data_IF_776364475751
#
_entry.id   IF_776364475751
#
_cell.length_a   1.000
_cell.length_b   1.000
_cell.length_c   1.000
_cell.angle_alpha   90.00
_cell.angle_beta   90.00
_cell.angle_gamma   90.00
#
_symmetry.space_group_name_H-M   'P 1'
#
loop_
_entity.id
_entity.type
_entity.pdbx_description
1 polymer ?
#
# COMPACT_ATOMS: atom_id res chain seq x y z
N UNK A 1 -23.51 -25.44 22.59
CA UNK A 1 -24.35 -25.49 21.88
C UNK A 1 -26.05 -26.24 21.81
N UNK A 2 -27.01 -26.16 21.10
CA UNK A 2 -28.13 -26.63 21.45
C UNK A 2 -28.06 -28.05 21.35
N UNK A 3 -27.59 -28.71 20.75
CA UNK A 3 -27.51 -30.31 20.40
C UNK A 3 -26.77 -30.76 21.84
N UNK A 4 -25.85 -30.08 22.26
CA UNK A 4 -25.12 -30.76 23.69
C UNK A 4 -25.18 -30.24 24.84
N UNK A 5 -26.23 -28.95 25.35
CA UNK A 5 -26.54 -28.61 26.26
C UNK A 5 -27.79 -28.62 26.53
N UNK A 6 -28.72 -28.82 25.88
CA UNK A 6 -30.24 -28.56 25.87
C UNK A 6 -31.01 -30.04 25.99
N UNK A 7 -30.97 -30.59 27.27
CA UNK A 7 -32.05 -31.30 27.86
C UNK A 7 -33.23 -31.64 27.17
N UNK A 8 -33.81 -32.89 27.09
CA UNK A 8 -35.56 -33.03 26.93
C UNK A 8 -35.86 -32.25 28.00
N UNK A 9 -36.81 -31.55 27.46
CA UNK A 9 -37.96 -30.76 28.92
C UNK A 9 -37.13 -29.42 28.96
N UNK A 10 -36.37 -29.16 28.53
CA UNK A 10 -35.84 -27.51 28.76
C UNK A 10 -36.57 -26.45 27.48
N UNK A 11 -36.55 -25.23 28.16
CA UNK A 11 -37.23 -24.13 26.95
C UNK A 11 -35.66 -23.51 26.36
N UNK A 12 -36.30 -23.78 25.24
CA UNK A 12 -35.13 -23.00 24.08
C UNK A 12 -35.15 -21.89 24.01
N UNK A 13 -36.28 -21.27 24.21
CA UNK A 13 -36.16 -19.77 24.14
C UNK A 13 -35.08 -19.38 25.50
N UNK A 14 -35.19 -19.70 26.65
CA UNK A 14 -34.29 -19.12 27.98
C UNK A 14 -33.16 -19.42 27.51
N UNK A 15 -32.80 -20.70 26.63
CA UNK A 15 -31.56 -20.93 26.44
C UNK A 15 -30.46 -19.91 25.18
N UNK A 16 -31.24 -19.20 24.51
CA UNK A 16 -30.96 -18.32 23.43
C UNK A 16 -31.11 -16.99 24.23
N UNK A 17 -32.19 -16.66 25.16
CA UNK A 17 -31.81 -15.49 25.60
C UNK A 17 -30.54 -15.55 26.94
N UNK A 18 -29.69 -16.67 27.14
CA UNK A 18 -28.60 -16.51 27.71
C UNK A 18 -27.94 -16.75 27.32
N UNK A 19 -27.60 -17.20 25.91
CA UNK A 19 -26.76 -17.25 24.86
C UNK A 19 -26.15 -15.82 24.42
N UNK A 20 -26.57 -14.98 24.43
CA UNK A 20 -27.06 -13.73 23.68
C UNK A 20 -26.19 -12.66 24.68
N UNK A 21 -27.42 -12.54 26.06
CA UNK A 21 -26.44 -11.62 27.39
C UNK A 21 -25.83 -12.08 27.92
N UNK A 22 -24.71 -13.56 28.04
CA UNK A 22 -23.92 -14.08 28.89
C UNK A 22 -23.04 -13.26 28.43
N UNK A 23 -21.92 -12.50 29.51
CA UNK A 23 -20.88 -11.80 29.28
C UNK A 23 -19.51 -12.80 28.72
N UNK A 24 -19.53 -14.58 29.31
CA UNK A 24 -18.27 -15.25 29.06
C UNK A 24 -18.41 -15.60 26.93
N UNK A 25 -19.35 -15.11 26.57
CA UNK A 25 -19.92 -15.68 25.02
C UNK A 25 -19.13 -14.47 24.15
N UNK A 26 -18.04 -14.28 23.77
CA UNK A 26 -18.22 -13.29 22.63
C UNK A 26 -18.57 -12.59 21.10
N UNK A 27 -18.88 -14.52 21.16
CA UNK A 27 -19.76 -14.21 19.67
C UNK A 27 -21.00 -15.15 19.34
N UNK A 28 -22.19 -14.80 18.76
CA UNK A 28 -23.22 -15.58 18.51
C UNK A 28 -23.13 -15.65 16.70
N UNK A 29 -23.11 -16.19 16.62
CA UNK A 29 -23.64 -17.07 14.69
C UNK A 29 -24.60 -17.39 14.67
N UNK A 30 -25.33 -16.71 13.41
CA UNK A 30 -26.49 -16.86 12.73
C UNK A 30 -26.38 -17.78 11.82
N UNK A 31 -26.64 -18.99 11.57
CA UNK A 31 -26.60 -19.42 10.26
C UNK A 31 -27.96 -19.28 9.08
N UNK A 32 -27.93 -18.31 8.26
CA UNK A 32 -29.27 -17.97 7.53
C UNK A 32 -29.56 -18.71 6.40
N UNK A 33 -30.14 -19.88 6.34
CA UNK A 33 -30.53 -20.43 5.31
C UNK A 33 -31.97 -19.96 4.19
N UNK A 34 -32.45 -19.59 3.45
CA UNK A 34 -33.30 -19.44 2.87
C UNK A 34 -34.98 -19.95 3.65
N UNK A 35 -34.28 -21.20 4.15
CA UNK A 35 -35.98 -21.73 4.87
C UNK A 35 -35.58 -20.90 6.52
N UNK A 36 -34.66 -20.37 6.89
CA UNK A 36 -34.59 -19.55 8.07
C UNK A 36 -35.08 -18.23 8.11
N UNK A 37 -34.76 -17.70 7.08
CA UNK A 37 -34.94 -16.09 6.24
C UNK A 37 -36.63 -16.33 6.35
N UNK A 38 -37.41 -17.23 5.71
CA UNK A 38 -38.69 -17.47 5.39
C UNK A 38 -39.22 -17.49 7.02
N UNK A 39 -38.95 -18.45 7.28
CA UNK A 39 -39.84 -18.46 9.27
C UNK A 39 -39.85 -17.53 9.90
N UNK A 40 -38.34 -16.63 9.58
CA UNK A 40 -38.17 -16.23 10.65
C UNK A 40 -39.21 -14.36 10.29
N UNK A 41 -39.56 -13.89 8.72
CA UNK A 41 -39.97 -13.31 8.12
C UNK A 41 -41.80 -13.32 8.64
N UNK A 42 -41.85 -14.61 8.04
CA UNK A 42 -43.74 -14.90 7.78
C UNK A 42 -44.09 -15.52 9.57
N UNK A 43 -43.75 -15.45 10.33
CA UNK A 43 -43.66 -15.49 11.96
C UNK A 43 -44.88 -17.14 11.99
N UNK A 44 -44.69 -17.69 11.29
CA UNK A 44 -45.55 -18.95 10.92
C UNK A 44 -44.31 -20.14 11.74
N UNK A 45 -45.01 -21.06 12.59
CA UNK A 45 -44.44 -22.38 13.38
C UNK A 45 -43.05 -22.30 13.56
N UNK A 46 -43.41 -22.00 14.85
CA UNK A 46 -42.01 -21.99 16.04
C UNK A 46 -40.77 -21.29 15.72
N UNK A 47 -40.49 -20.63 14.74
CA UNK A 47 -39.41 -19.87 14.12
C UNK A 47 -40.04 -18.68 14.56
N UNK A 48 -41.01 -18.14 14.64
CA UNK A 48 -41.51 -16.97 14.91
C UNK A 48 -41.40 -16.20 16.20
N UNK A 49 -41.02 -17.22 17.32
CA UNK A 49 -40.83 -16.98 18.53
C UNK A 49 -39.22 -16.77 18.62
N UNK A 50 -38.32 -17.20 18.01
CA UNK A 50 -37.23 -17.23 17.98
C UNK A 50 -36.22 -16.23 17.41
N UNK A 51 -37.30 -15.78 16.49
CA UNK A 51 -37.02 -14.02 15.67
C UNK A 51 -37.54 -12.95 17.05
N UNK A 52 -38.54 -13.87 17.61
CA UNK A 52 -38.69 -12.71 18.76
C UNK A 52 -37.79 -12.04 19.78
N UNK A 53 -36.88 -13.40 20.12
CA UNK A 53 -35.52 -13.26 21.33
C UNK A 53 -34.47 -12.03 20.67
N UNK A 54 -34.88 -12.44 19.28
CA UNK A 54 -33.64 -11.57 18.54
C UNK A 54 -34.24 -10.78 18.20
N UNK A 55 -35.42 -10.30 18.27
CA UNK A 55 -36.38 -8.86 18.30
C UNK A 55 -35.13 -7.51 18.64
N UNK A 56 -35.98 -6.59 18.09
CA UNK A 56 -35.17 -5.00 18.81
C UNK A 56 -34.63 -4.96 20.16
N UNK A 57 -35.54 -5.15 20.98
CA UNK A 57 -34.57 -5.04 22.57
C UNK A 57 -33.31 -6.23 22.98
N UNK A 58 -33.29 -7.08 22.15
CA UNK A 58 -32.21 -8.18 23.18
C UNK A 58 -31.10 -7.94 21.98
N UNK A 59 -31.30 -7.32 20.61
CA UNK A 59 -30.09 -6.97 19.76
C UNK A 59 -29.58 -5.96 19.80
N UNK A 60 -30.33 -4.64 20.28
CA UNK A 60 -29.87 -3.64 20.46
C UNK A 60 -28.27 -3.37 21.60
N UNK A 61 -29.09 -3.90 23.05
CA UNK A 61 -28.05 -4.19 23.56
C UNK A 61 -26.17 -4.56 23.51
N UNK A 62 -26.18 -5.93 22.42
CA UNK A 62 -24.85 -6.08 22.04
C UNK A 62 -24.41 -6.07 20.61
N UNK A 63 -24.71 -5.15 19.83
CA UNK A 63 -25.14 -5.29 18.33
C UNK A 63 -23.46 -5.86 17.81
N UNK A 64 -22.41 -6.13 18.06
CA UNK A 64 -21.16 -6.59 17.70
C UNK A 64 -20.79 -7.81 17.92
N UNK A 65 -21.78 -8.37 19.15
CA UNK A 65 -21.55 -9.85 19.22
C UNK A 65 -22.14 -10.53 18.38
N UNK A 66 -23.32 -10.14 17.28
CA UNK A 66 -24.00 -11.27 16.63
C UNK A 66 -23.42 -11.14 15.37
N UNK A 67 -22.52 -12.40 14.44
CA UNK A 67 -22.55 -12.82 13.03
C UNK A 67 -23.40 -13.19 12.38
N UNK A 68 -23.46 -12.71 11.19
CA UNK A 68 -24.50 -13.28 10.32
C UNK A 68 -23.57 -14.14 9.01
N UNK A 69 -23.93 -15.81 9.37
CA UNK A 69 -23.43 -16.86 8.02
C UNK A 69 -24.74 -16.53 7.08
N UNK A 70 -24.20 -16.34 5.94
CA UNK A 70 -25.42 -16.55 4.49
C UNK A 70 -25.08 -17.89 4.23
N UNK A 71 -25.68 -19.56 3.90
CA UNK A 71 -25.98 -20.15 3.84
C UNK A 71 -26.54 -19.85 2.26
N UNK A 72 -27.51 -19.18 1.50
CA UNK A 72 -27.77 -19.18 0.41
C UNK A 72 -28.39 -18.20 -0.24
N UNK A 73 -28.77 -18.19 -1.25
CA UNK A 73 -29.29 -17.19 -2.07
C UNK A 73 -30.43 -17.29 -2.94
N UNK A 74 -31.17 -16.95 -3.27
CA UNK A 74 -32.52 -16.83 -3.34
C UNK A 74 -32.42 -16.90 -5.04
N UNK A 75 -33.31 -17.45 -5.64
CA UNK A 75 -33.75 -17.71 -7.72
C UNK A 75 -33.12 -16.07 -8.26
N UNK A 76 -33.41 -15.12 -7.22
CA UNK A 76 -32.93 -13.77 -8.48
C UNK A 76 -31.22 -13.67 -7.56
N UNK A 77 -30.83 -14.49 -7.16
CA UNK A 77 -29.33 -13.81 -6.20
C UNK A 77 -29.63 -13.19 -5.51
N UNK A 78 -30.70 -12.98 -4.70
CA UNK A 78 -30.31 -11.91 -3.53
C UNK A 78 -30.53 -12.55 -2.25
N UNK A 79 -29.65 -12.11 -1.08
CA UNK A 79 -29.31 -12.57 -0.04
C UNK A 79 -30.88 -12.87 1.19
N UNK A 80 -30.64 -14.58 1.03
CA UNK A 80 -31.46 -15.13 2.52
C UNK A 80 -31.02 -14.85 3.80
N UNK A 81 -31.29 -13.27 4.07
CA UNK A 81 -31.35 -12.77 5.24
C UNK A 81 -32.79 -12.57 6.02
N UNK A 82 -32.83 -12.54 6.91
CA UNK A 82 -34.43 -12.13 7.56
C UNK A 82 -33.93 -10.55 7.32
N UNK A 83 -34.95 -9.81 7.49
CA UNK A 83 -35.53 -8.51 7.21
C UNK A 83 -34.71 -7.58 8.24
N UNK A 84 -34.87 -7.77 9.16
CA UNK A 84 -34.71 -7.30 10.31
C UNK A 84 -32.47 -7.34 10.57
N UNK A 85 -32.44 -7.90 9.06
CA UNK A 85 -30.49 -8.25 9.46
C UNK A 85 -29.82 -7.78 7.89
N UNK A 86 -31.25 -7.48 7.16
CA UNK A 86 -30.83 -6.59 5.57
C UNK A 86 -29.83 -6.01 5.91
N UNK A 87 -29.50 -4.61 6.96
CA UNK A 87 -28.51 -3.78 6.16
C UNK A 87 -26.93 -3.98 7.44
N UNK A 88 -26.82 -5.41 7.96
CA UNK A 88 -25.60 -6.15 8.12
C UNK A 88 -24.59 -6.57 7.29
N UNK A 89 -23.58 -6.48 7.29
CA UNK A 89 -22.57 -7.07 6.88
C UNK A 89 -22.64 -9.07 7.38
N UNK A 90 -22.57 -9.92 6.22
CA UNK A 90 -22.52 -11.36 6.84
C UNK A 90 -21.12 -11.75 5.63
N UNK A 91 -21.31 -13.04 6.61
CA UNK A 91 -20.16 -13.89 6.08
C UNK A 91 -20.30 -14.70 5.33
N UNK A 92 -20.23 -14.84 3.88
CA UNK A 92 -20.90 -15.77 2.09
C UNK A 92 -20.29 -16.73 2.25
N UNK A 93 -21.32 -18.10 2.55
CA UNK A 93 -21.31 -19.10 2.80
C UNK A 93 -21.51 -19.99 1.68
N UNK A 94 -22.57 -19.04 0.82
CA UNK A 94 -23.78 -19.34 -0.48
C UNK A 94 -22.88 -20.47 -1.32
N UNK A 95 -22.13 -20.47 -2.16
CA UNK A 95 -21.06 -21.28 -3.29
C UNK A 95 -19.86 -21.63 -2.72
N UNK A 96 -19.72 -22.81 -2.83
CA UNK A 96 -17.98 -23.93 -2.74
C UNK A 96 -16.91 -22.23 -2.86
N UNK A 97 -16.92 -21.29 -4.21
CA UNK A 97 -16.47 -20.21 -4.00
C UNK A 97 -15.95 -19.43 -3.13
N UNK A 98 -17.26 -19.10 -3.12
CA UNK A 98 -16.93 -18.16 -1.61
C UNK A 98 -16.72 -18.84 -0.45
N UNK A 99 -17.14 -20.12 -0.03
CA UNK A 99 -16.92 -20.41 1.18
C UNK A 99 -15.39 -20.39 1.38
N UNK A 100 -14.70 -20.66 0.81
CA UNK A 100 -13.54 -20.81 1.78
C UNK A 100 -12.70 -19.28 1.96
N UNK A 101 -13.28 -18.55 1.46
CA UNK A 101 -13.11 -17.35 1.89
C UNK A 101 -13.50 -16.88 2.93
N UNK A 102 -14.75 -16.59 2.78
CA UNK A 102 -15.76 -16.80 3.54
C UNK A 102 -15.42 -17.08 5.15
N UNK A 103 -14.36 -18.49 5.15
CA UNK A 103 -14.18 -18.87 6.21
C UNK A 103 -13.04 -18.81 6.83
N UNK A 104 -11.75 -18.24 6.14
CA UNK A 104 -10.92 -17.48 6.68
C UNK A 104 -11.47 -15.83 7.16
N UNK A 105 -12.24 -15.14 6.73
CA UNK A 105 -12.58 -13.92 7.26
C UNK A 105 -13.20 -14.33 7.88
N UNK A 106 -14.23 -15.31 8.95
CA UNK A 106 -14.59 -15.48 9.89
C UNK A 106 -13.75 -16.01 10.94
N UNK A 107 -12.92 -16.73 10.78
CA UNK A 107 -11.62 -17.41 11.49
C UNK A 107 -11.31 -15.99 12.10
N UNK A 108 -10.29 -15.34 11.09
CA UNK A 108 -10.12 -14.18 11.28
C UNK A 108 -10.86 -12.98 12.16
N UNK A 109 -11.93 -12.78 12.23
CA UNK A 109 -12.32 -12.14 12.90
C UNK A 109 -12.67 -12.81 14.25
N UNK A 110 -13.32 -13.90 14.46
CA UNK A 110 -13.23 -14.26 15.95
C UNK A 110 -11.85 -14.40 16.90
N UNK A 111 -10.87 -14.43 15.96
CA UNK A 111 -9.36 -14.22 17.05
C UNK A 111 -9.00 -12.63 16.93
N UNK A 112 -9.93 -11.45 16.66
CA UNK A 112 -9.32 -10.56 16.51
C UNK A 112 -8.36 -10.00 15.37
N UNK A 113 -7.87 -10.58 14.58
CA UNK A 113 -7.29 -10.50 13.39
C UNK A 113 -7.94 -10.35 11.82
N UNK A 114 -8.76 -9.50 11.80
CA UNK A 114 -9.06 -8.90 10.69
C UNK A 114 -8.11 -8.44 9.51
N UNK A 115 -8.70 -9.37 8.35
CA UNK A 115 -7.82 -9.02 6.90
C UNK A 115 -7.54 -8.02 6.61
N UNK A 116 -8.20 -6.64 7.31
CA UNK A 116 -8.04 -5.42 6.88
C UNK A 116 -7.95 -4.31 8.56
N UNK A 117 -6.92 -4.27 8.81
CA UNK A 117 -7.06 -3.44 10.15
C UNK A 117 -7.12 -1.97 9.58
N UNK A 118 -7.85 -1.45 10.38
CA UNK A 118 -7.82 0.13 10.52
C UNK A 118 -6.47 0.69 10.55
N UNK A 119 -5.59 1.82 9.63
CA UNK A 119 -4.80 2.31 9.63
C UNK A 119 -4.80 2.67 11.46
N UNK A 120 -3.63 3.00 12.19
CA UNK A 120 -3.13 3.84 13.19
C UNK A 120 -3.50 5.19 12.44
N UNK A 121 -3.72 6.37 12.88
CA UNK A 121 -4.38 7.87 13.24
C UNK A 121 -2.61 8.29 12.92
N UNK A 122 -2.00 8.59 12.00
CA UNK A 122 -0.90 9.14 11.88
C UNK A 122 -0.61 10.32 12.32
N UNK A 123 1.29 10.79 13.09
CA UNK A 123 1.16 12.12 13.33
C UNK A 123 0.52 13.29 12.49
N UNK A 124 0.48 14.04 13.60
CA UNK A 124 0.07 15.24 13.37
C UNK A 124 0.93 16.47 12.24
N UNK A 125 0.61 16.46 10.86
CA UNK A 125 1.95 16.95 10.24
C UNK A 125 2.19 18.13 10.38
N UNK A 126 3.96 18.49 10.71
CA UNK A 126 4.37 19.21 10.92
C UNK A 126 4.73 20.20 10.06
N UNK A 127 4.19 19.97 9.02
CA UNK A 127 3.66 21.61 7.84
C UNK A 127 2.97 22.59 8.34
N UNK A 128 2.07 21.97 9.40
CA UNK A 128 1.15 23.01 9.62
C UNK A 128 1.72 24.15 10.77
N UNK A 129 3.24 24.49 11.09
CA UNK A 129 3.14 25.07 11.81
C UNK A 129 4.12 26.61 10.66
N UNK A 130 4.34 26.69 9.60
CA UNK A 130 4.74 27.44 8.76
C UNK A 130 4.94 27.01 7.96
N UNK A 131 3.93 26.98 6.38
CA UNK A 131 4.44 27.34 4.93
C UNK A 131 5.69 28.33 4.68
N UNK A 132 6.57 28.25 4.64
CA UNK A 132 7.86 28.97 4.42
C UNK A 132 7.72 29.31 2.61
N UNK A 133 7.33 28.04 2.03
CA UNK A 133 7.04 28.34 0.38
C UNK A 133 6.08 28.31 -0.15
N UNK A 134 5.18 29.32 -0.66
CA UNK A 134 3.75 29.53 -1.57
C UNK A 134 3.86 28.37 -2.68
N UNK A 135 2.78 28.01 -2.11
CA UNK A 135 2.70 26.30 -2.97
C UNK A 135 1.11 26.55 -3.81
N UNK A 136 0.62 28.01 -3.73
CA UNK A 136 -0.76 28.13 -4.70
C UNK A 136 -0.41 28.13 -5.93
N UNK A 137 0.93 28.51 -7.02
CA UNK A 137 1.08 28.02 -7.92
C UNK A 137 0.86 26.51 -9.01
N UNK A 138 1.73 25.34 -7.74
CA UNK A 138 1.39 24.06 -7.82
C UNK A 138 0.06 23.71 -7.44
N UNK A 139 -0.95 24.33 -6.64
CA UNK A 139 -2.21 23.55 -6.04
C UNK A 139 -3.20 24.40 -7.21
N UNK A 140 -2.84 25.39 -7.91
CA UNK A 140 -3.20 25.70 -9.15
C UNK A 140 -3.22 25.12 -10.17
N UNK A 141 -2.07 24.82 -10.79
CA UNK A 141 -2.28 23.58 -12.22
C UNK A 141 -2.82 22.44 -11.30
N UNK A 142 -3.04 21.59 -10.36
CA UNK A 142 -3.76 20.42 -9.39
C UNK A 142 -5.29 21.07 -9.86
N UNK A 143 -5.50 22.35 -10.25
CA UNK A 143 -6.88 22.60 -10.56
C UNK A 143 -6.98 22.73 -11.77
N UNK A 144 -6.35 22.77 -12.77
CA UNK A 144 -6.01 23.06 -14.26
C UNK A 144 -5.79 21.53 -14.65
N UNK A 145 -6.12 20.96 -14.33
CA UNK A 145 -5.68 19.34 -15.02
C UNK A 145 -7.12 19.16 -15.71
N UNK A 146 -7.22 19.54 -17.32
CA UNK A 146 -8.64 19.19 -18.06
C UNK A 146 -8.85 17.63 -18.34
N UNK A 147 -9.84 17.83 -17.82
CA UNK A 147 -11.11 16.38 -18.34
C UNK A 147 -10.62 16.18 -19.57
N UNK A 148 -10.30 14.71 -20.24
CA UNK A 148 -9.45 14.21 -21.06
C UNK A 148 -8.32 14.83 -21.95
N UNK A 149 -7.00 14.33 -20.99
CA UNK A 149 -5.76 13.82 -21.75
C UNK A 149 -5.01 14.64 -22.85
N UNK A 150 -5.01 15.39 -22.36
CA UNK A 150 -3.56 16.56 -23.04
C UNK A 150 -2.62 16.41 -22.12
N UNK A 151 -1.43 16.68 -22.46
CA UNK A 151 0.22 15.97 -21.96
C UNK A 151 0.95 17.33 -21.68
N UNK A 152 0.21 18.21 -21.03
CA UNK A 152 0.67 19.30 -20.65
C UNK A 152 0.77 19.31 -19.29
N UNK A 153 1.58 18.44 -18.44
CA UNK A 153 2.10 18.62 -17.17
C UNK A 153 3.57 19.58 -16.97
N UNK A 154 3.95 19.89 -17.94
CA UNK A 154 5.24 20.23 -18.26
C UNK A 154 5.33 22.17 -17.19
N UNK A 155 4.41 22.71 -17.21
CA UNK A 155 4.04 23.38 -16.30
C UNK A 155 4.05 23.32 -15.00
N UNK A 156 3.42 22.16 -14.81
CA UNK A 156 3.53 21.51 -13.18
C UNK A 156 5.11 21.37 -13.16
N UNK A 157 5.60 20.18 -13.85
CA UNK A 157 7.04 19.49 -13.43
C UNK A 157 8.23 21.18 -13.30
N UNK A 158 7.81 21.91 -14.29
CA UNK A 158 8.70 23.37 -14.18
C UNK A 158 8.41 24.20 -13.40
N UNK A 159 7.37 24.40 -12.30
CA UNK A 159 7.10 24.72 -11.37
C UNK A 159 7.42 23.88 -9.77
N UNK A 160 7.69 22.58 -10.24
CA UNK A 160 7.78 21.85 -9.18
C UNK A 160 9.62 22.35 -8.77
N UNK A 161 10.24 22.05 -10.29
CA UNK A 161 11.60 22.34 -10.25
C UNK A 161 11.60 23.89 -9.68
N UNK A 162 10.96 24.59 -9.61
CA UNK A 162 11.34 26.16 -9.42
C UNK A 162 11.06 26.46 -8.09
N UNK A 163 10.11 25.56 -7.64
CA UNK A 163 9.75 25.57 -6.60
C UNK A 163 10.95 24.35 -5.29
N UNK A 164 11.61 24.17 -5.54
CA UNK A 164 12.59 23.40 -4.86
C UNK A 164 13.83 24.37 -5.22
N UNK A 165 14.00 25.09 -6.20
CA UNK A 165 14.83 25.41 -6.52
C UNK A 165 14.67 27.39 -5.39
N UNK A 166 13.77 27.84 -5.42
CA UNK A 166 13.33 28.43 -4.06
C UNK A 166 13.47 27.92 -2.48
N UNK A 167 13.40 26.84 -2.30
CA UNK A 167 13.00 26.18 -1.07
C UNK A 167 14.72 26.51 -0.43
N UNK A 168 15.85 25.54 -1.52
CA UNK A 168 17.17 25.11 -1.04
C UNK A 168 18.42 26.33 -1.47
N UNK A 169 18.05 26.58 -3.20
CA UNK A 169 19.10 27.26 -3.36
C UNK A 169 19.44 28.35 -2.87
N UNK A 170 19.13 29.48 -2.40
CA UNK A 170 19.66 30.15 -1.28
C UNK A 170 20.05 30.19 -0.70
N UNK A 171 19.11 29.10 0.66
CA UNK A 171 19.07 28.53 1.72
C UNK A 171 20.46 28.62 2.37
N UNK A 172 21.08 29.16 3.36
CA UNK A 172 22.14 28.31 3.83
C UNK A 172 21.82 26.97 4.85
N UNK A 173 22.33 26.26 4.11
CA UNK A 173 22.23 24.73 4.57
C UNK A 173 23.29 24.17 5.34
N UNK A 174 23.38 23.54 6.34
CA UNK A 174 24.50 22.74 6.96
C UNK A 174 23.56 21.85 7.92
N UNK A 175 24.41 20.69 8.11
CA UNK A 175 24.41 19.87 8.95
C UNK A 175 23.18 19.96 10.35
N UNK A 176 23.19 21.13 10.70
CA UNK A 176 22.13 21.39 12.00
C UNK A 176 20.77 21.51 10.80
N UNK A 177 20.81 21.98 10.31
CA UNK A 177 19.07 22.50 9.81
C UNK A 177 19.00 21.44 8.37
N UNK A 178 19.52 20.51 8.14
CA UNK A 178 19.06 19.43 7.22
C UNK A 178 18.33 19.20 7.08
N UNK A 179 17.60 18.53 8.17
CA UNK A 179 15.85 18.05 8.57
C UNK A 179 14.84 18.86 8.30
N UNK A 180 15.20 20.07 8.44
CA UNK A 180 14.16 20.53 8.17
C UNK A 180 13.95 21.62 6.83
N UNK A 181 14.67 21.37 5.96
CA UNK A 181 15.25 21.56 4.71
C UNK A 181 14.47 20.25 3.86
N UNK A 182 14.77 19.62 4.38
CA UNK A 182 14.27 17.57 4.06
C UNK A 182 12.65 17.96 4.25
N UNK A 183 12.51 18.36 5.31
CA UNK A 183 10.70 18.23 6.04
C UNK A 183 10.17 19.32 5.50
N UNK A 184 10.48 20.71 4.79
CA UNK A 184 9.72 21.62 3.77
C UNK A 184 9.49 21.01 2.42
N UNK A 185 10.54 19.46 2.20
CA UNK A 185 10.40 19.35 0.69
C UNK A 185 8.73 18.20 0.89
N UNK A 186 8.60 18.15 2.05
CA UNK A 186 7.09 16.86 2.27
C UNK A 186 6.19 17.62 1.33
N UNK A 187 5.52 19.04 1.15
CA UNK A 187 4.51 19.81 0.97
C UNK A 187 4.65 20.13 -0.33
N UNK A 188 5.85 19.54 -1.38
CA UNK A 188 5.94 19.75 -2.72
C UNK A 188 6.01 18.12 -2.76
N UNK A 189 6.20 17.41 -2.31
CA UNK A 189 6.01 15.80 -2.33
C UNK A 189 4.58 15.73 -2.34
N UNK A 190 3.60 16.06 -1.19
CA UNK A 190 2.39 15.97 -0.99
C UNK A 190 1.55 16.66 -2.47
N UNK A 191 1.85 17.51 -3.24
CA UNK A 191 1.50 18.24 -4.17
C UNK A 191 1.76 17.37 -5.56
N UNK A 192 2.88 16.89 -6.08
CA UNK A 192 3.50 15.86 -6.59
C UNK A 192 2.95 14.40 -6.83
N UNK A 193 2.26 14.03 -5.08
CA UNK A 193 1.36 12.77 -5.55
C UNK A 193 0.06 12.81 -5.78
N UNK A 194 -0.67 13.86 -5.11
CA UNK A 194 -2.01 14.40 -5.84
C UNK A 194 -2.05 14.92 -7.09
N UNK A 195 -1.02 15.31 -7.74
CA UNK A 195 -0.99 15.57 -9.03
C UNK A 195 -0.75 14.35 -9.64
N UNK A 196 0.10 13.46 -9.33
CA UNK A 196 -0.21 11.62 -9.79
C UNK A 196 -1.13 11.30 -10.16
N UNK A 197 -1.72 11.46 -8.83
CA UNK A 197 -3.28 10.65 -8.94
C UNK A 197 -4.08 11.15 -9.51
N UNK A 198 -4.29 12.25 -9.35
CA UNK A 198 -5.66 12.98 -10.48
C UNK A 198 -5.21 13.11 -11.85
N UNK A 199 -3.75 12.87 -12.37
CA UNK A 199 -3.44 13.07 -13.40
C UNK A 199 -4.21 11.31 -14.23
N UNK A 200 -3.57 10.38 -13.07
CA UNK A 200 -4.11 9.33 -13.09
C UNK A 200 -5.77 8.74 -14.07
N UNK A 201 -6.26 9.80 -12.89
CA UNK A 201 -7.94 9.36 -12.48
C UNK A 201 -8.67 10.65 -13.98
N UNK A 202 -7.57 11.12 -14.53
CA UNK A 202 -8.15 11.98 -16.26
C UNK A 202 -7.28 11.24 -16.89
N UNK A 203 -7.54 9.67 -16.93
CA UNK A 203 -7.02 9.34 -18.06
C UNK A 203 -5.13 9.24 -18.29
N UNK A 204 -4.45 9.77 -17.46
CA UNK A 204 -3.44 9.92 -17.73
C UNK A 204 -2.22 8.78 -17.49
N UNK A 205 -1.27 8.68 -17.86
CA UNK A 205 0.07 7.11 -17.40
C UNK A 205 0.64 8.24 -16.26
N UNK A 206 0.55 7.58 -15.57
CA UNK A 206 1.64 7.93 -14.16
C UNK A 206 2.99 7.61 -14.81
N UNK A 207 3.26 6.95 -15.60
CA UNK A 207 4.60 6.64 -15.86
C UNK A 207 5.10 7.93 -16.53
N UNK A 208 4.79 8.34 -17.83
CA UNK A 208 5.08 9.34 -18.51
C UNK A 208 5.37 11.04 -17.93
N UNK A 209 4.42 10.75 -16.74
CA UNK A 209 4.99 12.03 -15.78
C UNK A 209 6.30 11.91 -14.86
N UNK A 210 5.99 10.67 -14.33
CA UNK A 210 7.06 9.98 -13.43
C UNK A 210 8.34 9.92 -13.95
N UNK A 211 8.70 10.13 -15.43
CA UNK A 211 10.22 10.09 -16.17
C UNK A 211 10.16 11.39 -16.02
N UNK A 212 9.69 12.38 -16.45
CA UNK A 212 9.84 13.72 -16.69
C UNK A 212 9.81 14.53 -15.59
N UNK A 213 9.18 14.31 -14.41
CA UNK A 213 9.08 14.65 -13.42
C UNK A 213 10.56 14.76 -12.24
N UNK A 214 10.71 13.19 -12.63
CA UNK A 214 12.25 12.51 -11.86
C UNK A 214 13.72 13.72 -12.74
N UNK A 215 13.27 13.51 -13.70
CA UNK A 215 14.65 14.29 -14.51
C UNK A 215 14.20 15.19 -14.31
N UNK A 216 13.50 16.04 -13.73
CA UNK A 216 13.25 17.48 -13.27
C UNK A 216 14.24 17.95 -12.40
N UNK A 217 13.45 16.95 -11.18
CA UNK A 217 14.00 17.13 -10.25
C UNK A 217 15.93 16.93 -9.90
N UNK A 218 16.11 15.90 -10.60
CA UNK A 218 17.41 15.18 -10.40
C UNK A 218 18.52 16.39 -11.15
N UNK A 219 17.99 16.77 -12.52
CA UNK A 219 18.52 17.71 -12.69
C UNK A 219 18.46 19.42 -12.80
N UNK A 220 17.68 19.90 -11.21
CA UNK A 220 17.38 21.13 -11.11
C UNK A 220 18.88 22.32 -11.06
N UNK A 221 19.47 21.20 -10.18
CA UNK A 221 20.63 21.47 -9.67
C UNK A 221 22.20 22.07 -10.37
N UNK A 222 22.08 23.38 -10.31
CA UNK A 222 23.92 23.82 -11.25
C UNK A 222 24.72 23.14 -10.93
N UNK A 223 25.17 23.36 -11.93
CA UNK A 223 26.69 22.91 -12.00
C UNK A 223 27.42 23.62 -10.88
N UNK A 224 28.44 23.18 -9.96
CA UNK A 224 28.94 23.75 -8.98
C UNK A 224 28.05 24.06 -7.19
N UNK A 225 27.20 23.42 -7.35
CA UNK A 225 26.14 23.83 -6.05
C UNK A 225 27.14 22.61 -5.30
N UNK A 226 26.86 23.50 -3.96
CA UNK A 226 27.39 22.45 -2.62
C UNK A 226 26.90 21.28 -2.63
N UNK A 227 28.00 19.93 -2.09
CA UNK A 227 27.30 18.74 -1.60
C UNK A 227 26.23 18.15 -1.11
N UNK A 228 25.92 19.11 0.23
CA UNK A 228 24.92 19.44 0.89
C UNK A 228 23.36 19.39 0.62
N UNK A 229 23.71 20.35 -0.40
CA UNK A 229 22.33 20.57 -0.67
C UNK A 229 21.96 19.65 -2.37
N UNK A 230 23.07 19.20 -2.93
CA UNK A 230 23.05 18.25 -4.42
C UNK A 230 22.40 16.83 -3.17
N UNK A 231 22.45 16.57 -2.29
CA UNK A 231 22.57 15.26 -1.38
C UNK A 231 21.01 15.33 -1.01
N UNK A 232 20.66 16.35 -0.72
CA UNK A 232 19.17 17.03 -0.42
C UNK A 232 18.29 16.82 -1.95
N UNK A 233 18.76 17.48 -2.76
CA UNK A 233 17.95 17.11 -3.66
C UNK A 233 17.59 15.85 -4.51
N UNK A 234 18.91 15.12 -4.59
CA UNK A 234 18.88 13.52 -4.46
C UNK A 234 18.15 13.07 -3.78
N UNK A 235 17.98 12.91 -2.43
CA UNK A 235 17.05 12.06 -1.51
C UNK A 235 16.07 12.67 -1.64
N UNK A 236 15.43 13.70 -2.21
CA UNK A 236 14.26 14.23 -2.54
C UNK A 236 13.75 13.35 -3.63
N UNK A 237 14.71 13.36 -4.44
CA UNK A 237 14.35 12.71 -5.74
C UNK A 237 14.08 11.12 -5.50
N UNK A 238 14.65 10.68 -5.07
CA UNK A 238 15.12 9.31 -4.10
C UNK A 238 13.45 8.55 -3.53
N UNK A 239 13.22 10.06 -3.06
CA UNK A 239 12.21 9.46 -1.51
C UNK A 239 10.79 9.69 -3.07
N UNK A 240 10.79 10.79 -3.68
CA UNK A 240 9.85 10.80 -4.98
C UNK A 240 9.87 9.69 -6.09
N UNK A 241 10.33 9.37 -6.12
CA UNK A 241 10.47 8.02 -7.19
C UNK A 241 9.92 6.80 -6.62
N UNK A 242 10.43 6.56 -5.01
CA UNK A 242 9.56 5.27 -4.33
C UNK A 242 8.00 5.75 -4.54
N UNK A 243 7.63 6.83 -4.39
CA UNK A 243 5.99 7.62 -4.38
C UNK A 243 5.47 7.50 -5.60
N UNK A 244 6.24 7.62 -6.55
CA UNK A 244 5.77 7.28 -8.18
C UNK A 244 5.39 5.44 -8.23
N UNK A 245 6.07 5.02 -7.78
CA UNK A 245 5.85 3.36 -7.41
C UNK A 245 5.13 2.79 -6.91
N UNK A 246 4.78 3.23 -5.40
CA UNK A 246 4.50 3.29 -4.56
C UNK A 246 2.37 3.40 -5.57
N UNK A 247 2.33 4.53 -5.71
CA UNK A 247 1.22 5.18 -6.65
C UNK A 247 0.53 4.32 -7.68
N UNK A 248 1.92 3.84 -8.54
CA UNK A 248 1.49 2.68 -9.59
C UNK A 248 0.93 1.67 -9.08
N UNK A 249 1.57 1.10 -8.13
CA UNK A 249 1.42 -0.32 -7.52
C UNK A 249 -0.11 -0.62 -6.97
N UNK A 250 -0.72 0.72 -6.56
CA UNK A 250 -1.50 0.68 -5.43
C UNK A 250 -2.76 0.80 -6.79
N UNK A 251 -2.88 1.04 -7.96
CA UNK A 251 -3.63 1.46 -8.56
C UNK A 251 -3.76 0.13 -9.93
N UNK A 252 -2.50 -0.75 -9.34
CA UNK A 252 -2.30 -2.51 -10.09
C UNK A 252 -1.87 -2.27 -11.56
N UNK A 253 -0.97 -0.80 -11.91
CA UNK A 253 -0.84 -0.95 -13.33
C UNK A 253 0.78 -1.50 -13.48
N UNK A 254 0.45 -2.01 -13.76
CA UNK A 254 1.96 -3.55 -14.51
C UNK A 254 3.23 -2.34 -15.65
N UNK A 255 1.97 -2.29 -15.84
CA UNK A 255 2.41 -1.29 -17.81
C UNK A 255 3.38 -0.10 -17.67
N UNK A 256 2.52 0.74 -16.44
CA UNK A 256 3.42 1.77 -15.94
C UNK A 256 4.43 1.50 -15.39
N UNK A 257 4.93 0.75 -14.31
CA UNK A 257 5.91 0.12 -13.53
C UNK A 257 7.14 -0.48 -14.58
N UNK A 258 6.84 -0.90 -15.51
CA UNK A 258 7.62 -1.23 -16.21
C UNK A 258 8.10 -0.46 -17.10
N UNK A 259 7.11 0.66 -17.82
CA UNK A 259 7.84 1.56 -18.50
C UNK A 259 8.39 2.57 -17.15
N UNK A 260 8.67 2.47 -16.45
CA UNK A 260 8.82 3.71 -15.65
C UNK A 260 10.20 3.15 -14.97
N UNK A 261 10.29 1.58 -14.53
CA UNK A 261 11.58 1.02 -14.60
C UNK A 261 12.67 1.49 -15.61
N UNK A 262 12.02 0.62 -16.45
CA UNK A 262 13.08 0.33 -17.94
C UNK A 262 13.66 1.96 -18.49
N UNK A 263 13.08 2.73 -17.99
CA UNK A 263 13.14 4.23 -18.67
C UNK A 263 14.71 4.95 -18.27
N UNK A 264 15.55 5.13 -18.96
CA UNK A 264 16.71 5.86 -18.88
C UNK A 264 16.34 7.62 -18.98
N UNK A 265 16.81 7.78 -17.75
CA UNK A 265 16.72 9.14 -17.04
C UNK A 265 18.17 9.90 -17.61
N UNK A 266 18.08 11.20 -18.08
CA UNK A 266 19.27 11.58 -18.71
C UNK A 266 19.47 12.33 -17.20
N UNK A 267 21.01 12.18 -16.47
CA UNK A 267 21.28 12.70 -15.20
C UNK A 267 22.44 13.58 -15.45
N UNK A 268 22.73 14.89 -15.22
CA UNK A 268 23.62 15.81 -15.70
C UNK A 268 24.40 15.98 -14.36
N UNK A 269 25.73 15.93 -14.86
CA UNK A 269 26.45 16.08 -13.32
C UNK A 269 26.32 17.23 -13.10
N UNK A 270 26.73 17.32 -11.93
CA UNK A 270 26.53 18.66 -10.99
C UNK A 270 27.93 19.06 -10.38
N UNK A 271 29.22 18.42 -11.41
CA UNK A 271 30.47 18.75 -11.27
C UNK A 271 31.32 19.19 -12.30
N UNK A 272 30.40 18.63 -13.87
CA UNK A 272 30.85 19.09 -15.28
C UNK A 272 30.04 19.08 -15.95
N UNK A 273 30.37 20.08 -17.20
CA UNK A 273 29.31 19.77 -18.33
C UNK A 273 28.89 18.25 -19.11
N UNK A 274 27.43 17.80 -18.77
CA UNK A 274 27.51 17.04 -19.83
C UNK A 274 26.45 15.62 -18.76
N UNK A 275 25.96 14.87 -19.39
CA UNK A 275 25.18 13.82 -18.82
C UNK A 275 25.18 12.83 -19.13
N UNK A 276 24.60 11.73 -18.51
CA UNK A 276 25.14 10.24 -18.64
C UNK A 276 23.01 9.91 -18.85
N UNK A 277 22.89 8.20 -19.33
CA UNK A 277 21.56 7.95 -18.95
C UNK A 277 21.97 6.85 -17.92
N UNK A 278 21.16 6.89 -17.11
CA UNK A 278 20.62 5.77 -15.80
C UNK A 278 19.18 5.29 -15.94
N UNK A 279 19.52 3.60 -15.40
CA UNK A 279 17.89 3.15 -14.86
C UNK A 279 17.62 3.77 -13.85
N UNK A 280 16.20 3.68 -13.34
CA UNK A 280 16.09 4.16 -11.66
C UNK A 280 17.02 3.56 -11.30
N UNK A 281 17.90 2.39 -11.07
CA UNK A 281 18.48 2.07 -9.98
C UNK A 281 19.63 3.28 -9.89
N UNK A 282 20.20 4.19 -10.93
CA UNK A 282 21.41 5.35 -11.20
C UNK A 282 20.36 6.28 -10.02
N UNK A 283 19.43 6.65 -9.66
CA UNK A 283 18.36 7.39 -8.97
C UNK A 283 18.88 7.20 -7.64
N UNK A 284 19.08 6.00 -7.47
CA UNK A 284 18.72 5.39 -5.84
C UNK A 284 20.26 6.48 -5.06
N UNK A 285 19.41 7.10 -3.98
CA UNK A 285 20.78 7.81 -3.50
C UNK A 285 20.86 7.47 -2.02
N UNK A 286 21.77 7.06 -1.65
CA UNK A 286 22.26 6.87 -0.44
C UNK A 286 23.13 7.79 0.24
N UNK A 287 22.18 8.79 1.31
CA UNK A 287 23.06 9.83 1.77
C UNK A 287 23.95 9.75 3.04
N UNK A 288 25.25 10.52 3.12
CA UNK A 288 26.07 10.02 4.21
C UNK A 288 25.72 11.20 5.23
N UNK A 289 24.76 12.31 4.58
CA UNK A 289 24.31 13.77 5.70
C UNK A 289 23.53 12.87 6.85
N UNK A 290 22.36 12.16 6.23
CA UNK A 290 21.31 11.53 7.17
C UNK A 290 22.09 10.87 8.12
N UNK A 291 23.24 9.93 7.69
CA UNK A 291 24.01 8.96 8.67
C UNK A 291 24.63 10.00 9.84
N UNK A 292 25.47 10.85 9.29
CA UNK A 292 26.45 11.85 10.17
C UNK A 292 25.44 12.40 11.46
N UNK A 293 23.79 12.81 10.41
CA UNK A 293 22.78 13.95 11.63
C UNK A 293 22.42 12.27 12.59
N UNK A 294 22.11 11.37 12.31
CA UNK A 294 21.91 10.12 13.19
C UNK A 294 23.09 10.09 14.18
N UNK A 295 24.14 9.52 13.59
CA UNK A 295 25.22 9.25 15.00
C UNK A 295 25.55 11.04 15.60
N UNK A 296 25.40 12.39 14.81
CA UNK A 296 25.53 13.52 15.99
C UNK A 296 24.42 13.11 16.98
N UNK A 297 23.24 13.03 16.45
CA UNK A 297 22.06 13.43 17.41
C UNK A 297 22.01 12.16 17.82
N UNK A 298 22.34 10.82 17.95
CA UNK A 298 22.44 10.36 18.87
C UNK A 298 20.81 9.43 18.48
N UNK A 299 20.11 9.26 17.43
CA UNK A 299 18.71 9.32 17.15
C UNK A 299 18.83 7.58 17.13
N UNK A 300 19.81 6.97 17.35
CA UNK A 300 19.74 5.42 17.28
C UNK A 300 18.56 4.99 16.10
N UNK A 301 18.55 5.63 14.89
CA UNK A 301 17.52 5.10 13.71
C UNK A 301 18.92 3.74 13.28
N UNK A 302 17.92 2.54 12.70
CA UNK A 302 18.66 1.70 11.84
C UNK A 302 18.87 2.41 10.16
N UNK A 303 18.23 3.02 9.88
CA UNK A 303 17.96 4.21 8.74
C UNK A 303 17.65 5.60 8.61
N UNK A 304 18.01 6.71 9.24
CA UNK A 304 17.02 8.00 9.25
C UNK A 304 16.66 8.52 8.29
N UNK A 305 17.15 8.13 6.93
CA UNK A 305 16.44 9.05 5.86
C UNK A 305 15.18 7.43 5.66
N UNK A 306 15.11 6.77 5.87
CA UNK A 306 13.93 5.48 5.46
C UNK A 306 12.59 5.90 6.96
N UNK A 307 13.30 6.54 8.12
CA UNK A 307 12.40 6.43 9.36
C UNK A 307 11.98 8.22 8.78
N UNK A 308 12.39 8.84 8.18
CA UNK A 308 12.11 10.20 7.69
C UNK A 308 11.22 10.43 6.61
N UNK A 309 11.11 9.33 5.92
CA UNK A 309 10.34 8.94 4.70
C UNK A 309 8.98 8.60 5.52
N UNK A 310 8.98 7.53 6.12
CA UNK A 310 8.07 6.50 7.36
C UNK A 310 7.10 7.34 7.88
N UNK A 311 8.08 8.23 8.88
CA UNK A 311 7.03 9.03 9.35
C UNK A 311 5.64 10.77 8.97
N UNK A 312 6.22 10.82 7.60
CA UNK A 312 5.47 11.75 6.71
C UNK A 312 4.68 11.20 5.94
N UNK A 313 3.94 10.60 6.33
CA UNK A 313 2.59 9.59 5.87
C UNK A 313 1.81 10.91 5.16
N UNK A 314 1.03 10.43 3.78
CA UNK A 314 0.06 10.79 3.30
C UNK A 314 -0.91 9.89 2.88
N UNK A 315 -1.81 9.37 3.47
CA UNK A 315 -3.09 8.13 3.35
C UNK A 315 -3.89 8.67 2.13
N UNK A 316 -4.47 7.75 1.34
CA UNK A 316 -4.22 6.48 1.18
C UNK A 316 -2.63 6.00 0.36
N UNK A 317 -2.40 6.89 0.12
CA UNK A 317 -1.46 6.17 -1.17
C UNK A 317 0.31 6.24 -0.53
N UNK A 318 0.68 7.09 0.17
CA UNK A 318 1.89 7.35 1.05
C UNK A 318 1.30 6.62 2.23
N UNK A 319 1.91 5.73 2.49
CA UNK A 319 1.92 5.01 3.71
C UNK A 319 3.20 4.02 4.20
N UNK A 320 3.70 3.37 5.07
CA UNK A 320 4.72 2.90 5.66
C UNK A 320 4.67 1.79 4.53
N UNK A 321 3.28 0.60 4.44
CA UNK A 321 3.26 -0.27 3.79
C UNK A 321 3.95 -0.12 2.22
N UNK A 322 2.98 0.69 1.90
CA UNK A 322 3.04 1.33 0.56
C UNK A 322 4.00 1.54 -0.14
N UNK A 323 4.96 2.66 0.85
CA UNK A 323 6.51 2.78 0.67
C UNK A 323 7.21 1.77 0.79
N UNK A 324 7.36 0.89 1.79
CA UNK A 324 8.21 -0.14 2.00
C UNK A 324 7.76 -1.41 0.79
N UNK A 325 6.83 -1.55 0.54
CA UNK A 325 6.50 -2.53 -0.87
C UNK A 325 7.01 -1.95 -2.40
N UNK A 326 6.71 -0.36 -2.28
CA UNK A 326 7.57 0.19 -3.68
C UNK A 326 9.03 -0.34 -3.45
N UNK A 327 9.78 0.31 -2.48
CA UNK A 327 11.28 0.37 -2.43
C UNK A 327 11.59 -1.39 -2.73
N UNK A 328 10.98 -2.21 -2.15
CA UNK A 328 11.07 -3.78 -1.82
C UNK A 328 10.97 -4.27 -3.43
N UNK A 329 9.46 -3.98 -4.21
CA UNK A 329 9.52 -4.77 -5.48
C UNK A 329 10.12 -3.85 -6.57
N UNK A 330 10.76 -2.13 -6.46
CA UNK A 330 12.30 -1.64 -7.44
C UNK A 330 13.57 -2.74 -6.90
N UNK A 331 13.65 -3.06 -5.74
CA UNK A 331 14.77 -3.95 -5.82
C UNK A 331 14.69 -5.21 -6.32
N UNK A 332 13.56 -6.41 -6.29
CA UNK A 332 13.00 -7.68 -6.70
C UNK A 332 13.10 -7.46 -8.55
N UNK A 333 12.56 -6.19 -9.15
CA UNK A 333 12.75 -6.30 -10.18
C UNK A 333 13.87 -5.68 -10.61
N UNK A 334 14.81 -5.22 -10.41
CA UNK A 334 16.00 -4.90 -11.34
C UNK A 334 16.56 -6.23 -11.43
N UNK A 335 17.01 -7.28 -11.09
CA UNK A 335 17.57 -8.51 -11.66
C UNK A 335 16.87 -8.83 -12.97
N UNK A 336 15.84 -8.72 -13.01
CA UNK A 336 14.21 -9.10 -14.27
C UNK A 336 14.84 -8.72 -15.42
N UNK A 337 14.66 -6.95 -15.19
CA UNK A 337 15.09 -6.05 -15.71
C UNK A 337 16.38 -5.85 -16.76
N UNK A 338 17.26 -7.35 -16.57
CA UNK A 338 18.56 -7.36 -16.80
C UNK A 338 19.59 -5.95 -16.98
N UNK A 339 19.52 -5.29 -15.66
CA UNK A 339 20.26 -4.12 -15.73
C UNK A 339 21.57 -4.30 -15.02
N UNK A 340 22.64 -3.65 -15.93
CA UNK A 340 23.90 -3.72 -16.04
C UNK A 340 24.90 -2.66 -14.80
N UNK A 341 23.77 -2.07 -14.35
CA UNK A 341 23.69 -0.64 -13.95
C UNK A 341 23.88 -0.77 -12.38
N UNK A 342 24.12 0.67 -12.03
CA UNK A 342 23.60 1.02 -10.55
C UNK A 342 23.10 -0.54 -9.55
N UNK A 343 23.17 -0.02 -8.21
CA UNK A 343 22.86 -1.07 -7.76
C UNK A 343 21.20 -0.64 -6.37
N UNK A 344 20.44 -1.02 -6.53
CA UNK A 344 19.13 -0.37 -5.97
C UNK A 344 19.02 -1.60 -4.23
N UNK A 345 19.47 -0.48 -3.36
CA UNK A 345 19.45 -1.01 -1.93
C UNK A 345 17.86 -0.69 -1.34
N UNK A 346 17.08 -1.85 -0.36
CA UNK A 346 16.09 -1.15 -0.56
C UNK A 346 15.77 -0.78 1.05
N UNK A 347 15.69 0.41 1.32
CA UNK A 347 16.26 1.53 2.56
C UNK A 347 14.79 1.11 3.53
N UNK A 348 13.72 0.99 2.62
CA UNK A 348 12.69 0.86 3.83
C UNK A 348 12.50 -0.62 4.14
N UNK A 349 12.79 -1.27 4.02
CA UNK A 349 12.88 -2.48 4.21
C UNK A 349 12.12 -3.11 5.56
N UNK A 350 12.86 -2.70 6.75
CA UNK A 350 12.69 -2.98 8.32
C UNK A 350 11.59 -2.22 8.37
N UNK A 351 10.64 -1.69 7.47
CA UNK A 351 9.20 -1.05 8.01
C UNK A 351 8.25 -1.66 7.27
N UNK A 352 8.63 -2.75 6.42
CA UNK A 352 7.73 -3.84 6.23
C UNK A 352 6.63 -4.83 6.93
N UNK A 353 5.77 -5.09 6.71
CA UNK A 353 5.35 -5.89 7.40
C UNK A 353 3.92 -6.90 6.86
N UNK A 354 3.93 -7.89 6.31
CA UNK A 354 3.21 -7.89 5.50
C UNK A 354 3.08 -8.93 4.04
N UNK A 355 2.72 -8.87 3.17
CA UNK A 355 3.12 -9.58 1.75
C UNK A 355 2.49 -8.86 0.78
N UNK A 356 3.30 -8.62 -0.84
CA UNK A 356 3.19 -8.52 -1.75
C UNK A 356 2.51 -8.92 -2.67
N UNK A 357 1.20 -8.26 -3.12
CA UNK A 357 0.47 -8.70 -3.79
C UNK A 357 1.06 -9.17 -5.28
N UNK A 358 1.62 -7.91 -6.05
CA UNK A 358 2.41 -8.84 -7.02
C UNK A 358 2.96 -9.99 -7.17
N UNK A 359 3.75 -10.64 -5.94
CA UNK A 359 4.43 -11.77 -6.09
C UNK A 359 3.16 -12.59 -5.94
N UNK A 360 2.54 -12.37 -4.92
CA UNK A 360 1.46 -13.89 -4.67
C UNK A 360 0.45 -14.43 -5.69
N UNK A 361 -0.26 -13.36 -6.65
CA UNK A 361 -0.53 -13.42 -7.62
C UNK A 361 0.01 -14.08 -9.07
N UNK A 362 1.04 -14.47 -8.52
CA UNK A 362 2.44 -15.42 -9.83
C UNK A 362 2.09 -16.40 -9.85
N UNK A 363 0.63 -17.05 -8.55
CA UNK A 363 0.71 -18.52 -8.64
C UNK A 363 -0.57 -18.70 -9.65
N UNK A 364 -1.56 -17.30 -10.17
CA UNK A 364 -2.66 -17.48 -11.25
C UNK A 364 -1.65 -17.30 -12.51
N UNK A 365 -2.47 -18.36 -13.73
CA UNK A 365 -1.42 -18.74 -14.68
C UNK A 365 -1.79 -17.75 -16.08
N UNK A 366 -3.05 -17.04 -15.46
CA UNK A 366 -3.31 -15.72 -16.25
C UNK A 366 -2.65 -14.42 -15.93
N UNK A 367 -2.54 -13.85 -14.74
CA UNK A 367 -1.26 -13.58 -14.30
C UNK A 367 0.23 -13.50 -14.98
N UNK A 368 0.63 -14.82 -14.34
CA UNK A 368 1.92 -15.19 -14.64
C UNK A 368 2.27 -14.67 -16.84
N UNK A 369 1.37 -15.45 -17.37
CA UNK A 369 1.22 -15.19 -19.01
C UNK A 369 1.75 -13.34 -19.14
N UNK A 370 0.67 -12.38 -18.35
CA UNK A 370 0.40 -11.21 -18.17
C UNK A 370 2.00 -10.41 -18.38
N UNK A 371 2.46 -11.24 -16.88
CA UNK A 371 4.05 -10.38 -16.66
C UNK A 371 4.53 -11.12 -17.51
N UNK A 372 5.02 -12.17 -17.49
CA UNK A 372 6.41 -12.27 -18.36
C UNK A 372 5.86 -11.82 -20.02
N UNK A 373 4.80 -11.16 -20.73
CA UNK A 373 4.36 -10.27 -21.84
C UNK A 373 5.01 -8.67 -21.23
N UNK A 374 4.79 -8.13 -20.32
CA UNK A 374 5.08 -7.27 -19.65
C UNK A 374 6.39 -7.20 -19.92
N UNK A 375 7.01 -7.62 -18.56
CA UNK A 375 8.43 -7.53 -18.16
C UNK A 375 9.43 -8.40 -19.16
N UNK A 376 8.73 -8.77 -20.48
CA UNK A 376 9.39 -9.62 -21.47
C UNK A 376 10.73 -10.43 -20.83
N UNK A 377 10.06 -11.09 -19.75
CA UNK A 377 10.84 -12.48 -19.00
C UNK A 377 10.27 -13.69 -19.20
N UNK A 378 11.00 -14.71 -19.54
CA UNK A 378 10.42 -16.07 -19.63
C UNK A 378 10.15 -17.16 -18.31
N UNK A 379 9.32 -17.13 -17.95
CA UNK A 379 9.08 -18.37 -16.60
C UNK A 379 9.74 -18.74 -16.35
N UNK A 380 10.60 -19.67 -16.99
CA UNK A 380 11.84 -20.46 -16.71
C UNK A 380 12.84 -19.48 -15.73
N UNK A 381 13.37 -18.68 -16.92
CA UNK A 381 14.59 -17.16 -15.75
C UNK A 381 13.51 -16.99 -14.69
N UNK A 382 12.20 -16.64 -14.98
CA UNK A 382 11.82 -15.70 -13.49
C UNK A 382 11.72 -16.69 -12.22
N UNK A 383 11.17 -18.40 -12.38
CA UNK A 383 11.44 -18.88 -11.32
C UNK A 383 12.90 -19.17 -11.00
N UNK A 384 13.96 -19.16 -12.29
CA UNK A 384 15.43 -19.27 -11.20
C UNK A 384 15.84 -18.30 -10.53
N UNK A 385 15.35 -16.88 -11.12
CA UNK A 385 15.53 -15.72 -10.33
C UNK A 385 15.09 -15.71 -8.47
N UNK A 386 14.02 -16.11 -8.55
CA UNK A 386 12.82 -16.16 -7.68
C UNK A 386 13.61 -17.40 -6.93
N UNK A 387 14.08 -18.25 -7.15
CA UNK A 387 14.60 -19.22 -6.51
C UNK A 387 16.25 -19.36 -5.68
N UNK A 388 16.66 -18.68 -6.43
CA UNK A 388 18.03 -18.91 -6.57
C UNK A 388 18.82 -17.26 -6.04
N UNK A 389 17.77 -16.31 -5.94
CA UNK A 389 18.22 -14.78 -5.40
C UNK A 389 19.83 -14.67 -6.04
N UNK A 390 19.76 -13.51 -7.03
CA UNK A 390 20.41 -13.18 -7.60
C UNK A 390 21.68 -12.77 -6.76
N UNK A 391 21.43 -11.56 -5.67
CA UNK A 391 22.29 -10.78 -5.03
C UNK A 391 22.99 -11.67 -4.03
N UNK A 392 24.65 -11.76 -4.17
CA UNK A 392 25.62 -12.57 -3.26
C UNK A 392 25.44 -12.11 -2.51
N UNK A 393 25.04 -11.63 -1.95
CA UNK A 393 25.49 -10.34 -0.19
C UNK A 393 24.06 -10.61 0.52
N UNK A 394 24.24 -10.79 1.91
CA UNK A 394 23.07 -10.52 2.48
C UNK A 394 22.52 -8.50 2.46
N UNK A 395 21.16 -8.32 1.92
CA UNK A 395 20.86 -7.33 1.19
C UNK A 395 20.14 -6.88 2.87
N UNK A 396 21.29 -5.83 3.65
CA UNK A 396 20.77 -5.45 4.71
C UNK A 396 21.62 -4.47 5.13
N UNK A 397 20.75 -3.62 6.35
CA UNK A 397 21.69 -2.19 7.05
C UNK A 397 22.64 -3.19 7.63
N UNK A 398 23.81 -2.36 7.99
CA UNK A 398 24.95 -2.74 8.46
C UNK A 398 24.54 -3.55 10.12
N UNK A 399 23.54 -2.74 10.66
CA UNK A 399 23.16 -2.96 12.04
C UNK A 399 22.18 -3.73 12.32
N UNK A 400 21.43 -4.12 11.31
CA UNK A 400 20.22 -5.05 11.02
C UNK A 400 19.90 -6.45 11.15
N UNK A 401 19.66 -7.36 12.04
CA UNK A 401 19.45 -8.62 11.99
C UNK A 401 19.58 -9.21 10.92
N UNK A 402 17.94 -8.69 10.49
CA UNK A 402 17.05 -9.04 9.41
C UNK A 402 17.75 -8.43 7.74
N UNK A 403 18.03 -9.17 7.09
CA UNK A 403 17.74 -8.82 5.24
C UNK A 403 16.77 -8.77 4.60
N UNK A 404 16.86 -7.72 3.49
CA UNK A 404 15.46 -7.40 3.15
C UNK A 404 15.39 -8.55 2.25
N UNK A 405 13.97 -9.29 2.35
CA UNK A 405 12.88 -10.46 2.30
C UNK A 405 12.99 -10.27 0.37
N UNK A 406 13.53 -11.38 0.19
CA UNK A 406 13.94 -12.20 -1.37
C UNK A 406 12.21 -12.68 -1.85
N UNK A 407 12.02 -12.36 -2.85
CA UNK A 407 10.68 -13.04 -3.84
C UNK A 407 10.56 -14.17 -3.21
N UNK A 408 10.95 -15.27 -2.85
CA UNK A 408 10.45 -16.53 -2.40
C UNK A 408 10.14 -16.55 -0.87
N UNK A 409 9.89 -15.46 -0.36
CA UNK A 409 9.23 -15.07 0.67
C UNK A 409 7.78 -15.12 0.78
N UNK A 410 7.59 -14.66 -0.31
CA UNK A 410 5.87 -14.18 -0.61
C UNK A 410 5.46 -15.04 -1.47
N UNK A 411 5.99 -15.76 -2.37
CA UNK A 411 4.99 -16.78 -3.31
C UNK A 411 6.26 -18.13 -2.84
N UNK A 412 5.28 -19.32 -2.78
CA UNK A 412 5.55 -20.92 -3.01
C UNK A 412 6.07 -20.73 -4.20
N UNK A 413 7.47 -21.47 -5.17
CA UNK A 413 7.89 -21.06 -6.06
C UNK A 413 7.18 -22.25 -7.00
N UNK A 414 6.56 -23.45 -6.48
CA UNK A 414 6.14 -24.68 -6.85
C UNK A 414 4.79 -24.08 -7.52
N UNK A 415 4.29 -23.33 -6.68
CA UNK A 415 2.44 -22.53 -7.01
C UNK A 415 2.59 -21.54 -8.04
N UNK A 416 4.00 -21.60 -8.87
CA UNK A 416 4.00 -20.69 -9.54
C UNK A 416 3.09 -20.66 -11.05
N UNK A 417 2.07 -19.83 -11.61
CA UNK A 417 1.87 -20.95 -12.62
C UNK A 417 0.48 -21.62 -12.96
N UNK A 418 0.52 -22.79 -11.14
CA UNK A 418 -0.39 -23.34 -11.10
C UNK A 418 -1.60 -22.86 -10.22
N UNK A 419 -2.80 -22.86 -10.58
CA UNK A 419 -3.80 -22.33 -10.41
C UNK A 419 -4.27 -23.51 -9.25
N UNK A 420 -4.96 -22.75 -8.12
CA UNK A 420 -5.18 -23.59 -7.04
C UNK A 420 -6.76 -23.51 -6.84
#
# INVERSE_FOLDING_TARGET
>A
MDVYDLEPGKDKYQFMERSVNDPSVDYVLIFSSKVYAQKADSREGGVGDEAQILSKDAYDCNKNKVQVILLERDENKSECVPAYLNTKKYFDFSSPAAEQLAFEELVRFLYDKPLFKKPALGPRPSYLDEEKVDLFPLREELSRLPVGGTRRFSRFIDEVAKKIHESIFEADIDIDNYLEYYGQLQNIREVCVDYAVRYYENDGRISDLSKKLIEAVVNCCPIGMPEIKIDLVRSFAHELLICMVAIILYYDELEDLRALLSYKFEMKSPYRTGSIFVTYSGIYHYSNVFEQINRKDQRKRVCLHADQMVSRQQYPYITRETLSTADLVMYHLRPMLSMKEHYWFPLLYVYFDGGIKLWARLESKSYLEAFEEIFSIEEKRLIDLISNNPYRNRMRHTNSWDEAPWISAFIDVDKIGKDA
#
